data_IF_278556075429
#
_entry.id   IF_278556075429
#
_cell.length_a   1.000
_cell.length_b   1.000
_cell.length_c   1.000
_cell.angle_alpha   90.00
_cell.angle_beta   90.00
_cell.angle_gamma   90.00
#
_symmetry.space_group_name_H-M   'P 1'
#
loop_
_entity.id
_entity.type
_entity.pdbx_description
1 polymer ?
#
# COMPACT_ATOMS: atom_id res chain seq x y z
N UNK A 1 10.61 10.18 -19.42
CA UNK A 1 9.90 10.63 -20.01
C UNK A 1 9.96 12.31 -18.98
N UNK A 2 10.62 13.55 -19.69
CA UNK A 2 10.44 14.77 -18.74
C UNK A 2 8.80 14.78 -18.74
N UNK A 3 8.47 15.54 -17.42
CA UNK A 3 7.14 15.92 -17.28
C UNK A 3 6.95 17.21 -17.83
N UNK A 4 7.99 17.76 -18.28
CA UNK A 4 7.77 19.42 -19.26
C UNK A 4 7.15 18.53 -20.56
N UNK A 5 7.80 17.54 -20.85
CA UNK A 5 7.43 17.57 -22.58
C UNK A 5 5.87 16.97 -22.38
N UNK A 6 5.55 15.96 -21.44
CA UNK A 6 4.37 15.36 -21.13
C UNK A 6 3.46 16.75 -21.14
N UNK A 7 3.13 17.56 -20.54
CA UNK A 7 2.45 18.74 -20.24
C UNK A 7 2.17 19.31 -21.55
N UNK A 8 3.84 19.23 -22.01
CA UNK A 8 3.44 20.46 -23.55
C UNK A 8 2.81 19.44 -24.66
N UNK A 9 2.95 17.90 -24.71
CA UNK A 9 1.99 17.53 -25.60
C UNK A 9 0.50 17.14 -25.51
N UNK A 10 0.13 17.36 -23.93
CA UNK A 10 -1.27 17.49 -23.52
C UNK A 10 -1.71 18.73 -23.72
N UNK A 11 -0.96 19.98 -23.63
CA UNK A 11 -1.18 21.28 -24.02
C UNK A 11 -1.83 21.03 -25.59
N UNK A 12 -0.98 20.27 -26.78
CA UNK A 12 -1.11 20.45 -27.88
C UNK A 12 -2.29 19.70 -28.46
N UNK A 13 -2.73 18.71 -27.71
CA UNK A 13 -3.94 17.84 -28.06
C UNK A 13 -4.98 18.51 -28.02
N UNK A 14 -4.82 19.74 -26.37
CA UNK A 14 -6.28 20.78 -26.21
C UNK A 14 -6.29 21.74 -27.79
N UNK A 15 -5.09 22.24 -28.05
CA UNK A 15 -4.99 23.74 -29.04
C UNK A 15 -5.56 23.05 -30.49
N UNK A 16 -5.39 21.61 -30.92
CA UNK A 16 -6.39 21.18 -32.06
C UNK A 16 -7.67 20.82 -31.74
N UNK A 17 -8.41 20.92 -31.18
CA UNK A 17 -9.41 20.65 -30.85
C UNK A 17 -10.20 22.35 -30.58
N UNK A 18 -9.77 23.44 -30.99
CA UNK A 18 -10.28 24.58 -30.87
C UNK A 18 -10.09 24.96 -33.14
N UNK A 19 -9.51 24.30 -33.71
CA UNK A 19 -9.95 24.54 -35.10
C UNK A 19 -10.57 23.18 -36.19
N UNK A 20 -12.43 23.19 -35.67
CA UNK A 20 -12.99 22.70 -36.55
C UNK A 20 -13.34 21.59 -37.14
N UNK A 21 -12.09 20.65 -37.17
CA UNK A 21 -12.38 19.66 -37.47
C UNK A 21 -13.10 18.37 -37.16
N UNK A 22 -14.15 18.09 -38.02
CA UNK A 22 -15.46 17.76 -37.10
C UNK A 22 -15.47 16.63 -35.56
N UNK A 23 -15.96 17.23 -34.87
CA UNK A 23 -15.59 16.59 -33.57
C UNK A 23 -16.39 14.84 -34.00
N UNK A 24 -15.35 13.88 -33.66
CA UNK A 24 -15.63 12.72 -33.51
C UNK A 24 -16.30 12.45 -31.72
N UNK A 25 -17.20 12.74 -31.95
CA UNK A 25 -17.98 12.93 -30.67
C UNK A 25 -17.26 11.50 -29.81
N UNK A 26 -16.62 12.08 -28.73
CA UNK A 26 -16.29 11.00 -27.67
C UNK A 26 -17.56 10.54 -27.47
N UNK A 27 -18.09 9.56 -27.77
CA UNK A 27 -19.23 9.07 -27.83
C UNK A 27 -19.12 8.34 -25.95
N UNK A 28 -19.48 9.09 -25.07
CA UNK A 28 -19.88 8.70 -23.76
C UNK A 28 -19.90 7.30 -23.71
N UNK A 29 -18.61 6.23 -23.91
CA UNK A 29 -18.72 5.00 -23.76
C UNK A 29 -19.13 4.43 -22.25
N UNK A 30 -19.99 4.77 -21.58
CA UNK A 30 -20.90 4.15 -20.59
C UNK A 30 -20.16 2.79 -20.29
N UNK A 31 -18.63 3.01 -20.14
CA UNK A 31 -18.02 1.88 -19.40
C UNK A 31 -18.95 1.79 -18.21
N UNK A 32 -19.74 0.09 -18.26
CA UNK A 32 -20.02 -0.08 -17.03
C UNK A 32 -19.09 -0.99 -16.92
N UNK A 33 -18.65 -0.05 -15.46
CA UNK A 33 -17.61 -0.84 -14.38
C UNK A 33 -18.20 -2.06 -13.92
N UNK A 34 -17.64 -2.97 -13.86
CA UNK A 34 -18.53 -3.93 -13.20
C UNK A 34 -18.12 -4.05 -11.61
N UNK A 35 -18.74 -3.81 -11.00
CA UNK A 35 -18.70 -3.95 -9.62
C UNK A 35 -18.77 -5.34 -8.65
N UNK A 36 -17.91 -6.04 -7.80
CA UNK A 36 -17.04 -5.10 -6.75
C UNK A 36 -15.51 -5.22 -8.13
N UNK A 37 -14.61 -4.33 -7.70
CA UNK A 37 -13.19 -4.78 -8.42
C UNK A 37 -11.66 -4.49 -6.79
N UNK A 38 -11.16 -5.10 -7.06
CA UNK A 38 -10.10 -5.23 -6.29
C UNK A 38 -8.73 -5.18 -7.41
N UNK A 39 -7.85 -4.56 -6.99
CA UNK A 39 -6.31 -3.84 -8.10
C UNK A 39 -5.50 -4.05 -6.87
N UNK A 40 -4.54 -4.54 -7.04
CA UNK A 40 -2.64 -4.41 -6.24
C UNK A 40 -1.44 -4.43 -7.00
N UNK A 41 -0.62 -3.83 -6.31
CA UNK A 41 1.06 -4.12 -7.41
C UNK A 41 1.39 -4.83 -6.59
N UNK A 42 1.83 -5.52 -8.12
CA UNK A 42 3.20 -6.47 -7.80
C UNK A 42 2.56 -7.79 -7.97
N UNK A 43 3.62 -9.09 -8.19
CA UNK A 43 2.74 -10.49 -8.15
C UNK A 43 2.58 -10.79 -7.30
N UNK A 44 3.32 -10.56 -5.90
CA UNK A 44 2.43 -10.84 -4.63
C UNK A 44 0.79 -10.35 -4.27
N UNK A 45 0.81 -9.26 -5.09
CA UNK A 45 -0.66 -8.93 -4.97
C UNK A 45 -1.69 -9.58 -5.53
N UNK A 46 -1.61 -10.89 -6.51
CA UNK A 46 -2.54 -11.73 -6.86
C UNK A 46 -3.25 -12.78 -5.62
N UNK A 47 -2.61 -12.68 -4.33
CA UNK A 47 -2.70 -13.80 -3.51
C UNK A 47 -3.71 -12.45 -2.31
N UNK A 48 -3.12 -11.52 -2.22
CA UNK A 48 -3.98 -10.26 -1.67
C UNK A 48 -5.04 -9.77 -2.91
N UNK A 49 -5.24 -10.02 -3.38
CA UNK A 49 -6.71 -9.66 -4.45
C UNK A 49 -7.58 -10.88 -4.04
N UNK A 50 -7.17 -12.39 -3.75
CA UNK A 50 -7.50 -13.29 -3.28
C UNK A 50 -8.07 -13.26 -1.99
N UNK A 51 -7.37 -13.04 -0.83
CA UNK A 51 -8.19 -12.42 0.13
C UNK A 51 -9.07 -11.36 -0.14
N UNK A 52 -8.64 -10.46 -0.16
CA UNK A 52 -9.94 -8.69 -0.66
C UNK A 52 -11.02 -9.52 -1.52
N UNK A 53 -11.04 -10.78 -2.22
CA UNK A 53 -12.17 -10.47 -2.91
C UNK A 53 -13.04 -11.61 -2.08
N UNK A 54 -12.57 -12.18 -1.02
CA UNK A 54 -13.61 -13.21 0.17
C UNK A 54 -14.70 -12.41 0.60
N UNK A 55 -14.23 -11.24 1.04
CA UNK A 55 -14.90 -9.92 1.19
C UNK A 55 -15.89 -9.36 0.31
N UNK A 56 -15.40 -9.15 -0.94
CA UNK A 56 -16.09 -8.22 -1.96
C UNK A 56 -17.04 -9.35 -2.61
N UNK A 57 -16.83 -10.56 -2.79
CA UNK A 57 -17.64 -11.36 -3.30
C UNK A 57 -19.10 -11.92 -2.53
N UNK A 58 -18.76 -11.23 -1.46
CA UNK A 58 -19.94 -11.53 -0.17
C UNK A 58 -20.71 -10.50 -0.30
N UNK A 59 -20.47 -9.11 -1.05
CA UNK A 59 -20.81 -7.40 -0.59
C UNK A 59 -20.37 -7.03 0.54
N UNK A 60 -19.62 -7.35 0.90
CA UNK A 60 -18.35 -6.78 2.23
C UNK A 60 -18.05 -5.11 1.61
N UNK A 61 -17.18 -4.54 2.76
CA UNK A 61 -17.15 -2.95 2.22
C UNK A 61 -15.72 -3.29 1.16
N UNK A 62 -15.32 -2.43 0.75
CA UNK A 62 -13.62 -2.06 0.13
C UNK A 62 -13.01 -1.70 1.11
N UNK A 63 -13.17 -0.75 2.66
CA UNK A 63 -12.00 -0.98 2.88
C UNK A 63 -11.48 -2.15 3.52
N UNK A 64 -12.67 -3.10 4.61
CA UNK A 64 -12.87 -4.10 4.82
C UNK A 64 -11.60 -5.44 4.17
N UNK A 65 -12.01 -5.34 2.62
CA UNK A 65 -11.17 -5.88 1.57
C UNK A 65 -9.79 -5.82 1.41
N UNK A 66 -9.27 -4.06 1.46
CA UNK A 66 -8.23 -3.61 1.22
C UNK A 66 -7.24 -4.53 2.05
N UNK A 67 -8.09 -4.18 3.78
CA UNK A 67 -7.26 -4.23 4.82
C UNK A 67 -7.09 -5.87 4.58
N UNK A 68 -7.94 -6.59 4.32
CA UNK A 68 -7.83 -8.62 4.34
C UNK A 68 -6.50 -8.39 3.37
N UNK A 69 -6.67 -7.84 1.97
CA UNK A 69 -5.86 -8.70 1.01
C UNK A 69 -4.15 -8.10 1.57
N UNK A 70 -3.89 -6.57 2.41
CA UNK A 70 -2.67 -6.44 2.68
C UNK A 70 -2.26 -6.95 4.03
N UNK A 71 -2.99 -7.77 4.71
CA UNK A 71 -2.60 -8.63 6.07
C UNK A 71 -1.57 -9.72 4.98
N UNK A 72 -2.41 -10.33 4.02
CA UNK A 72 -1.86 -11.94 3.35
C UNK A 72 -0.39 -11.21 2.88
N UNK A 73 -0.21 -10.18 2.33
CA UNK A 73 1.39 -9.93 1.99
C UNK A 73 2.25 -9.56 2.88
N UNK A 74 1.65 -9.15 4.09
CA UNK A 74 1.93 -8.89 5.30
C UNK A 74 3.08 -10.03 5.95
N UNK A 75 2.04 -11.02 5.80
CA UNK A 75 2.15 -12.56 7.14
C UNK A 75 2.76 -13.08 5.92
N UNK A 76 3.43 -13.32 4.47
CA UNK A 76 4.01 -13.90 3.70
C UNK A 76 5.40 -13.64 3.74
N UNK A 77 6.14 -14.87 4.38
CA UNK A 77 7.50 -15.34 5.22
C UNK A 77 8.63 -14.99 3.21
N UNK A 78 7.92 -15.35 2.20
CA UNK A 78 8.59 -15.24 0.93
C UNK A 78 8.55 -13.72 0.81
N UNK A 79 8.00 -13.10 1.18
CA UNK A 79 7.92 -11.43 0.78
C UNK A 79 9.26 -10.84 1.93
N UNK A 80 10.16 -10.39 1.27
CA UNK A 80 10.94 -9.29 2.05
C UNK A 80 10.43 -8.07 1.76
N UNK A 81 9.77 -7.48 1.09
CA UNK A 81 9.66 -6.21 0.88
C UNK A 81 8.31 -5.63 2.10
N UNK A 82 7.30 -6.29 2.36
CA UNK A 82 6.42 -5.99 3.50
C UNK A 82 6.22 -7.40 4.45
N UNK A 83 6.01 -6.50 5.59
CA UNK A 83 5.14 -7.38 6.81
C UNK A 83 6.73 -7.91 7.25
N UNK A 84 6.31 -9.00 7.98
CA UNK A 84 7.38 -10.22 8.64
C UNK A 84 8.18 -10.81 7.53
N UNK A 85 9.34 -10.66 8.09
CA UNK A 85 10.34 -10.78 6.78
C UNK A 85 10.90 -10.14 6.38
N UNK A 86 10.47 -8.90 6.26
CA UNK A 86 10.79 -7.98 5.54
C UNK A 86 12.56 -6.94 5.63
N UNK A 87 13.07 -6.38 5.25
CA UNK A 87 14.70 -6.23 4.96
C UNK A 87 14.72 -5.36 6.43
N UNK A 88 15.47 -5.86 6.95
CA UNK A 88 15.83 -4.73 8.33
C UNK A 88 16.36 -3.69 7.87
N UNK A 89 16.39 -2.53 8.67
CA UNK A 89 17.33 -1.11 8.51
C UNK A 89 19.27 -1.41 8.75
N UNK A 90 19.38 -0.31 8.63
CA UNK A 90 20.89 -0.44 8.66
C UNK A 90 21.43 -0.69 10.05
N UNK A 91 20.34 -0.66 11.09
CA UNK A 91 20.83 -0.85 12.94
C UNK A 91 20.12 -2.84 12.82
N UNK A 92 19.70 -3.03 11.82
CA UNK A 92 19.35 -4.68 12.14
C UNK A 92 17.87 -4.86 12.68
N UNK A 93 16.92 -3.19 12.37
CA UNK A 93 15.49 -3.35 13.26
C UNK A 93 14.89 -3.30 11.80
N UNK A 94 13.29 -4.25 11.94
CA UNK A 94 12.70 -4.33 11.03
C UNK A 94 11.44 -3.18 11.34
N UNK A 95 11.53 -2.18 10.88
CA UNK A 95 10.73 -1.32 10.68
C UNK A 95 9.31 -1.28 9.85
N UNK A 96 8.00 -1.22 9.99
CA UNK A 96 7.08 -1.17 9.36
C UNK A 96 6.21 0.20 9.20
N UNK A 97 5.36 0.35 7.35
CA UNK A 97 5.01 1.60 7.42
C UNK A 97 3.42 1.51 6.85
N UNK A 98 2.12 1.43 7.51
CA UNK A 98 1.01 1.52 6.72
C UNK A 98 0.08 2.42 6.86
N UNK A 99 -0.73 2.61 5.83
CA UNK A 99 -1.94 4.14 5.21
C UNK A 99 -2.98 2.94 4.80
N UNK A 100 -3.98 3.70 5.22
CA UNK A 100 -5.60 2.89 4.93
C UNK A 100 -6.32 4.69 4.79
N UNK A 101 -7.50 4.59 3.81
CA UNK A 101 -8.26 5.54 3.54
C UNK A 101 -9.81 4.76 3.02
N UNK A 102 -11.00 5.58 3.83
CA UNK A 102 -12.06 5.41 3.04
C UNK A 102 -12.57 6.12 1.85
N UNK A 103 -13.77 5.70 1.41
CA UNK A 103 -14.02 6.58 0.66
C UNK A 103 -14.98 7.96 0.56
N UNK A 104 -14.72 8.08 2.32
CA UNK A 104 -15.44 9.40 2.39
C UNK A 104 -13.79 10.48 2.75
N UNK A 105 -12.45 10.09 2.43
CA UNK A 105 -11.64 10.19 2.91
C UNK A 105 -10.97 10.37 4.47
N UNK A 106 -11.48 9.71 5.36
CA UNK A 106 -10.68 9.23 6.46
C UNK A 106 -9.63 8.74 6.24
N UNK A 107 -8.72 8.90 6.97
CA UNK A 107 -7.57 8.13 6.77
C UNK A 107 -6.75 7.85 8.19
N UNK A 108 -6.04 7.04 7.92
CA UNK A 108 -5.21 6.27 9.58
C UNK A 108 -3.86 5.66 8.67
N UNK A 109 -2.65 6.04 9.38
CA UNK A 109 -1.41 5.60 9.32
C UNK A 109 -0.39 5.31 10.57
N UNK A 110 0.63 4.40 10.19
CA UNK A 110 1.39 4.33 11.04
C UNK A 110 2.82 4.17 10.08
N UNK A 111 4.17 4.51 11.01
CA UNK A 111 5.15 4.77 10.19
C UNK A 111 6.41 4.58 11.50
N UNK A 112 7.29 3.77 11.04
CA UNK A 112 8.32 3.32 11.81
C UNK A 112 7.83 2.29 13.07
N UNK A 113 6.60 2.03 12.98
CA UNK A 113 6.09 0.56 14.11
C UNK A 113 6.87 -0.69 13.75
N UNK A 114 7.51 -0.73 15.16
CA UNK A 114 8.31 -2.24 15.26
C UNK A 114 7.32 -3.40 15.99
N UNK A 115 7.55 -4.56 15.98
CA UNK A 115 6.92 -5.23 16.50
C UNK A 115 5.47 -5.99 16.50
N UNK A 116 5.02 -5.44 14.68
CA UNK A 116 3.37 -5.48 14.89
C UNK A 116 3.46 -6.18 13.53
N UNK A 117 2.92 -7.52 13.89
CA UNK A 117 3.05 -8.12 12.25
C UNK A 117 1.92 -7.28 11.02
N UNK A 118 1.38 -6.97 11.29
CA UNK A 118 0.45 -6.21 10.79
C UNK A 118 -0.14 -4.75 11.05
N UNK A 119 0.63 -4.12 10.19
CA UNK A 119 0.80 -2.69 10.66
C UNK A 119 -0.54 -1.48 10.09
N UNK A 120 -1.25 -2.73 8.79
CA UNK A 120 -2.20 -2.51 8.26
C UNK A 120 -3.50 -1.64 9.72
N UNK A 121 -4.05 -3.52 9.89
CA UNK A 121 -4.56 -3.02 10.80
C UNK A 121 -4.51 -2.05 12.08
N UNK A 122 -3.26 -1.75 12.62
CA UNK A 122 -3.26 -0.12 13.38
C UNK A 122 -3.29 0.66 12.66
N UNK A 123 -3.20 0.96 11.61
CA UNK A 123 -3.55 2.32 10.52
C UNK A 123 -4.86 2.23 10.40
N UNK A 124 -6.13 1.02 10.21
CA UNK A 124 -7.13 1.57 10.84
C UNK A 124 -7.66 1.57 11.89
N UNK A 125 -7.03 1.20 12.82
CA UNK A 125 -7.20 1.59 14.41
C UNK A 125 -7.19 3.17 14.38
N UNK A 126 -6.31 3.65 13.55
CA UNK A 126 -6.16 5.24 13.73
C UNK A 126 -6.61 5.82 13.27
N UNK A 127 -7.50 5.45 11.89
CA UNK A 127 -8.36 5.78 11.36
C UNK A 127 -9.62 5.86 12.32
N UNK A 128 -9.81 4.93 12.62
CA UNK A 128 -11.70 4.77 13.55
C UNK A 128 -11.46 5.36 14.69
N UNK A 129 -10.43 5.09 15.46
CA UNK A 129 -10.23 5.61 17.29
C UNK A 129 -9.75 6.65 17.28
N UNK A 130 -9.42 7.63 16.36
CA UNK A 130 -8.49 8.73 16.99
C UNK A 130 -8.74 9.74 15.92
N UNK A 131 -8.76 11.21 16.37
CA UNK A 131 -8.85 12.50 15.43
C UNK A 131 -7.72 12.64 14.97
N UNK A 132 -6.26 11.45 14.64
CA UNK A 132 -5.06 11.82 14.31
C UNK A 132 -4.91 10.72 12.82
N UNK A 133 -4.29 11.04 11.83
CA UNK A 133 -4.09 10.89 10.52
C UNK A 133 -3.10 9.67 10.65
N UNK A 134 -2.19 9.35 11.30
CA UNK A 134 -0.77 8.96 11.28
C UNK A 134 -0.31 9.39 13.29
N UNK A 135 0.51 7.72 13.30
CA UNK A 135 1.36 7.81 14.55
C UNK A 135 2.37 6.82 14.28
N UNK A 136 3.46 7.83 14.54
CA UNK A 136 4.57 6.92 14.57
C UNK A 136 5.64 5.98 15.50
N UNK A 137 6.62 5.51 15.54
CA UNK A 137 7.46 4.59 15.99
C UNK A 137 6.72 4.09 17.74
N UNK A 138 7.46 4.31 18.51
CA UNK A 138 6.78 3.79 20.15
C UNK A 138 5.62 4.25 20.28
N UNK A 139 5.47 5.61 19.84
CA UNK A 139 3.99 5.94 20.07
C UNK A 139 2.87 5.26 19.20
N UNK A 140 3.45 4.83 18.04
CA UNK A 140 2.11 3.75 17.61
C UNK A 140 2.01 2.41 17.86
N UNK A 141 3.87 2.24 18.52
CA UNK A 141 3.21 0.80 19.17
C UNK A 141 2.64 0.94 20.11
N UNK A 142 3.32 1.52 21.42
CA UNK A 142 2.23 1.79 22.46
C UNK A 142 0.31 1.63 22.20
N UNK A 143 0.00 2.60 21.20
CA UNK A 143 -0.98 2.68 20.22
C UNK A 143 -1.76 1.23 20.08
N UNK A 144 -0.91 0.63 19.45
CA UNK A 144 -1.32 -0.64 19.24
C UNK A 144 -1.43 -1.80 20.68
N UNK A 145 -0.58 -1.79 21.12
CA UNK A 145 -0.72 -2.36 22.59
C UNK A 145 -2.14 -2.83 23.08
N UNK A 146 -2.26 -1.24 23.44
CA UNK A 146 -3.19 -0.78 24.05
C UNK A 146 -5.08 -0.73 23.36
N UNK A 147 -4.46 -1.14 22.24
CA UNK A 147 -5.31 -1.68 21.22
C UNK A 147 -5.90 -3.20 20.81
N UNK A 148 -4.93 -3.90 21.79
CA UNK A 148 -5.04 -5.52 21.84
C UNK A 148 -4.45 -6.21 21.15
N UNK A 149 -3.44 -5.77 20.05
CA UNK A 149 -2.03 -5.71 19.48
C UNK A 149 -0.86 -6.63 20.04
N UNK A 150 -0.29 -7.57 19.94
CA UNK A 150 0.72 -8.37 20.47
C UNK A 150 2.02 -8.31 19.90
N UNK A 151 3.29 -8.21 20.58
CA UNK A 151 4.47 -8.06 19.50
C UNK A 151 4.86 -9.25 19.36
N UNK A 152 5.43 -8.93 17.93
CA UNK A 152 5.96 -10.14 17.32
C UNK A 152 6.82 -10.01 17.32
N UNK A 153 7.86 -11.16 16.85
CA UNK A 153 9.38 -10.89 16.14
C UNK A 153 9.07 -10.71 14.50
N UNK A 154 9.55 -9.71 14.10
CA UNK A 154 9.85 -9.30 12.50
C UNK A 154 10.86 -10.18 11.59
N UNK A 155 11.92 -10.11 12.28
CA UNK A 155 13.06 -10.67 11.30
C UNK A 155 13.12 -12.08 11.34
N UNK A 156 12.88 -12.65 10.49
CA UNK A 156 13.19 -13.82 10.82
C UNK A 156 14.62 -14.39 10.03
N UNK A 157 14.77 -15.68 10.56
CA UNK A 157 16.22 -16.06 9.85
C UNK A 157 17.02 -16.00 8.43
N UNK A 158 16.04 -16.06 7.40
CA UNK A 158 15.94 -15.53 6.05
C UNK A 158 16.81 -14.39 6.16
N UNK A 159 15.89 -13.42 6.73
CA UNK A 159 15.91 -11.84 6.61
C UNK A 159 17.43 -11.53 7.41
N UNK A 160 17.55 -12.28 8.36
CA UNK A 160 18.86 -12.37 8.98
C UNK A 160 20.47 -12.93 8.31
N UNK A 161 19.96 -13.59 7.91
CA UNK A 161 21.23 -13.55 6.92
C UNK A 161 21.90 -12.85 5.79
N UNK A 162 20.27 -12.82 5.31
CA UNK A 162 20.48 -11.84 4.06
C UNK A 162 21.21 -10.43 4.36
N UNK A 163 20.62 -9.86 5.27
CA UNK A 163 21.25 -8.73 6.92
C UNK A 163 23.36 -8.73 6.59
N UNK A 164 23.09 -9.75 7.17
CA UNK A 164 24.81 -9.86 7.67
C UNK A 164 25.44 -10.48 6.52
N UNK A 165 24.87 -10.91 5.29
CA UNK A 165 25.82 -10.90 3.95
C UNK A 165 26.07 -9.25 3.71
N UNK A 166 24.88 -8.55 3.27
CA UNK A 166 24.66 -7.23 3.33
C UNK A 166 26.10 -6.21 3.83
N UNK A 167 25.78 -6.31 4.95
CA UNK A 167 26.84 -5.77 5.74
C UNK A 167 28.13 -5.85 5.66
N UNK A 168 28.65 -7.22 4.99
CA UNK A 168 29.64 -7.05 4.65
C UNK A 168 30.23 -6.28 3.27
N UNK A 169 29.56 -5.86 2.31
CA UNK A 169 30.01 -5.37 1.41
C UNK A 169 29.11 -3.53 0.90
N UNK A 170 28.28 -3.79 2.25
CA UNK A 170 27.44 -2.50 2.55
C UNK A 170 28.39 -1.47 2.28
N UNK A 171 28.17 -0.54 1.24
CA UNK A 171 28.67 0.91 0.85
C UNK A 171 27.78 1.60 0.76
N UNK A 172 27.02 2.37 2.21
CA UNK A 172 25.91 3.07 1.92
C UNK A 172 26.48 4.57 0.24
N UNK A 173 25.70 4.27 0.10
CA UNK A 173 25.70 5.26 -1.34
C UNK A 173 23.77 5.87 -1.51
N UNK A 174 23.96 6.82 -1.30
CA UNK A 174 22.78 7.62 -1.62
C UNK A 174 22.18 7.33 -2.86
N UNK A 175 21.77 6.83 -3.39
CA UNK A 175 21.46 6.18 -4.84
C UNK A 175 19.85 6.96 -5.21
N UNK A 176 19.68 7.78 -5.47
CA UNK A 176 18.13 8.99 -5.92
C UNK A 176 17.72 7.51 -6.47
N UNK A 177 16.18 6.80 -5.60
CA UNK A 177 15.23 6.90 -6.37
C UNK A 177 15.38 5.45 -7.88
N UNK A 178 16.04 4.70 -7.56
CA UNK A 178 16.78 3.32 -8.22
C UNK A 178 15.68 2.42 -7.56
N UNK A 179 14.38 2.12 -7.69
CA UNK A 179 13.23 1.32 -7.86
C UNK A 179 13.90 -0.62 -7.60
N UNK A 180 13.91 -0.19 -6.27
CA UNK A 180 13.64 -1.25 -5.33
C UNK A 180 12.33 -0.83 -4.12
N UNK A 181 11.19 -0.47 -4.77
CA UNK A 181 10.12 -0.37 -4.06
C UNK A 181 9.31 -1.64 -3.14
N UNK A 182 9.74 -1.37 -2.01
CA UNK A 182 9.05 -2.19 -0.80
C UNK A 182 7.62 -1.95 -0.44
N UNK A 183 6.62 -1.89 -0.88
CA UNK A 183 5.19 -1.59 -0.69
C UNK A 183 4.50 -2.35 -1.57
N UNK A 184 3.69 -2.81 -0.89
CA UNK A 184 2.37 -3.44 -1.46
C UNK A 184 0.98 -1.86 -1.68
N UNK A 185 0.44 -1.52 -3.12
CA UNK A 185 -0.46 -0.65 -2.95
C UNK A 185 -1.65 -1.24 -3.54
N UNK A 186 -2.95 -0.87 -2.60
CA UNK A 186 -4.35 -2.08 -3.44
C UNK A 186 -5.39 -1.10 -3.23
N UNK A 187 -6.38 -1.18 -3.92
CA UNK A 187 -7.39 -0.26 -4.47
C UNK A 187 -8.62 -1.18 -4.45
N UNK A 188 -9.86 -1.09 -4.03
CA UNK A 188 -10.93 -1.57 -4.17
C UNK A 188 -12.33 -1.06 -3.98
N UNK A 189 -13.47 -1.00 -5.02
CA UNK A 189 -14.26 -0.91 -5.27
C UNK A 189 -15.43 -1.82 -4.53
N UNK A 190 -16.46 -1.53 -3.71
CA UNK A 190 -17.49 -2.68 -3.49
C UNK A 190 -18.59 -1.98 -4.22
N UNK A 191 -19.76 -3.50 -3.96
CA UNK A 191 -20.33 -3.19 -5.08
C UNK A 191 -22.09 -1.97 -4.86
N UNK A 192 -21.51 -1.78 -3.74
CA UNK A 192 -22.38 0.14 -3.61
C UNK A 192 -21.40 1.23 -4.15
N UNK A 193 -20.22 0.72 -4.95
CA UNK A 193 -19.18 2.05 -5.59
C UNK A 193 -18.69 2.73 -4.61
N UNK A 194 -18.33 2.32 -3.34
CA UNK A 194 -17.42 2.66 -2.54
C UNK A 194 -15.99 2.43 -2.75
#
# INVERSE_FOLDING_TARGET
MERRKFIKNSGLILGLSGLGVGGTELSNMDYKVSKPIVLSTWDFGLAANQDAWTILSKGGAAIDAVEKGVMNAESDLKNTSVGKGGAPDRDGRVTLDACIMDHKGNAGSVAAIEHIEHPINVARKVMDLTPHVMLVGDGALQFALENGFSKTELLTEQSRIAYKDWLKTSQYKPIINIENHDTIGMVALDSSGN
#
